data_IF_148958515692
#
_entry.id   IF_148958515692
#
_cell.length_a   1.000
_cell.length_b   1.000
_cell.length_c   1.000
_cell.angle_alpha   90.00
_cell.angle_beta   90.00
_cell.angle_gamma   90.00
#
_symmetry.space_group_name_H-M   'P 1'
#
loop_
_entity.id
_entity.type
_entity.pdbx_description
1 polymer ?
#
# COMPACT_ATOMS: atom_id res chain seq x y z
N UNK A 1 -8.10 0.70 -40.31
CA UNK A 1 -7.92 1.44 -39.24
C UNK A 1 -9.60 1.62 -37.99
N UNK A 2 -9.57 1.04 -37.16
CA UNK A 2 -10.85 0.46 -36.19
C UNK A 2 -11.30 2.34 -35.54
N UNK A 3 -12.61 2.54 -35.24
CA UNK A 3 -12.70 3.75 -34.68
C UNK A 3 -12.65 4.00 -33.74
N UNK A 4 -11.71 3.28 -33.07
CA UNK A 4 -10.70 3.54 -31.75
C UNK A 4 -9.28 3.99 -32.46
N UNK A 5 -8.75 3.29 -32.66
CA UNK A 5 -7.50 3.49 -33.49
C UNK A 5 -7.58 5.10 -34.18
N UNK A 6 -8.57 5.20 -34.97
CA UNK A 6 -8.96 6.68 -34.95
C UNK A 6 -9.21 7.61 -34.30
N UNK A 7 -9.78 7.14 -33.08
CA UNK A 7 -10.34 7.90 -31.51
C UNK A 7 -8.72 8.35 -30.98
N UNK A 8 -8.08 7.45 -30.91
CA UNK A 8 -7.06 7.27 -30.01
C UNK A 8 -5.46 7.94 -30.74
N UNK A 9 -5.61 7.98 -32.17
CA UNK A 9 -4.61 9.32 -32.83
C UNK A 9 -5.55 10.33 -32.62
N UNK A 10 -6.27 10.62 -33.02
CA UNK A 10 -7.12 11.84 -32.75
C UNK A 10 -6.48 12.68 -31.32
N UNK A 11 -6.93 12.29 -30.29
CA UNK A 11 -6.49 12.57 -28.69
C UNK A 11 -4.92 12.62 -28.82
N UNK A 12 -4.07 11.58 -29.18
CA UNK A 12 -2.46 11.94 -29.68
C UNK A 12 -2.24 13.21 -30.25
N UNK A 13 -3.02 13.51 -31.38
CA UNK A 13 -2.28 15.05 -32.14
C UNK A 13 -3.13 16.01 -31.70
N UNK A 14 -4.14 16.03 -31.16
CA UNK A 14 -5.41 16.96 -30.77
C UNK A 14 -5.71 17.11 -29.53
N UNK A 15 -5.83 16.64 -28.77
CA UNK A 15 -6.99 16.37 -26.93
C UNK A 15 -7.36 17.06 -26.58
N UNK A 16 -8.59 16.53 -26.88
CA UNK A 16 -9.71 18.12 -26.39
C UNK A 16 -11.36 17.10 -25.38
N UNK A 17 -11.67 17.51 -24.59
CA UNK A 17 -12.26 17.17 -23.48
C UNK A 17 -13.60 16.19 -24.67
N UNK A 18 -14.24 16.82 -25.37
CA UNK A 18 -15.18 15.37 -26.40
C UNK A 18 -14.38 14.03 -26.70
N UNK A 19 -13.35 14.03 -27.14
CA UNK A 19 -12.73 13.20 -27.71
C UNK A 19 -12.62 12.03 -26.56
N UNK A 20 -11.60 12.91 -25.33
CA UNK A 20 -11.39 12.06 -24.35
C UNK A 20 -12.29 11.42 -23.28
N UNK A 21 -13.46 12.02 -23.24
CA UNK A 21 -14.80 11.92 -23.06
C UNK A 21 -15.19 10.39 -23.68
N UNK A 22 -15.37 10.63 -24.69
CA UNK A 22 -15.72 9.33 -25.53
C UNK A 22 -14.72 8.45 -25.63
N UNK A 23 -13.46 7.98 -25.62
CA UNK A 23 -12.83 7.30 -25.17
C UNK A 23 -13.25 6.56 -23.74
N UNK A 24 -13.22 7.40 -22.67
CA UNK A 24 -13.59 7.41 -21.51
C UNK A 24 -14.66 6.31 -21.23
N UNK A 25 -16.13 6.98 -22.09
CA UNK A 25 -17.09 6.10 -22.07
C UNK A 25 -17.20 4.71 -22.55
N UNK A 26 -16.05 4.72 -23.36
CA UNK A 26 -15.41 3.04 -23.90
C UNK A 26 -15.22 2.52 -23.23
N UNK A 27 -13.99 2.75 -22.36
CA UNK A 27 -12.76 1.91 -22.12
C UNK A 27 -14.34 1.29 -20.53
N UNK A 28 -14.69 2.42 -20.05
CA UNK A 28 -15.84 1.69 -18.79
C UNK A 28 -16.71 0.62 -19.44
N UNK A 29 -17.58 0.79 -20.69
CA UNK A 29 -18.53 -0.02 -21.30
C UNK A 29 -18.23 -0.80 -21.92
N UNK A 30 -17.13 -1.20 -23.27
CA UNK A 30 -16.69 -2.13 -23.77
C UNK A 30 -15.75 -2.99 -23.32
N UNK A 31 -15.90 -3.78 -22.92
CA UNK A 31 -14.54 -5.41 -22.29
C UNK A 31 -14.09 -5.41 -24.22
N UNK A 32 -14.82 -5.54 -25.12
CA UNK A 32 -14.50 -6.28 -26.04
C UNK A 32 -12.60 -5.17 -27.19
N UNK A 33 -12.65 -4.30 -26.34
CA UNK A 33 -11.48 -3.65 -26.88
C UNK A 33 -10.36 -3.70 -26.73
N UNK A 34 -9.32 -3.23 -27.35
CA UNK A 34 -7.81 -3.52 -27.08
C UNK A 34 -7.49 -2.31 -25.91
N UNK A 35 -7.55 -2.53 -24.52
CA UNK A 35 -7.31 -1.39 -23.67
C UNK A 35 -5.99 -1.45 -23.05
N UNK A 36 -5.05 -2.30 -23.66
CA UNK A 36 -3.75 -2.25 -23.77
C UNK A 36 -2.99 -1.06 -24.80
N UNK A 37 -3.45 -1.25 -25.76
CA UNK A 37 -3.36 0.03 -27.20
C UNK A 37 -3.41 0.86 -26.90
N UNK A 38 -4.82 0.81 -25.61
CA UNK A 38 -5.04 2.46 -25.57
C UNK A 38 -4.67 2.74 -24.51
N UNK A 39 -4.42 2.04 -23.38
CA UNK A 39 -3.65 2.43 -22.30
C UNK A 39 -2.02 3.23 -22.84
N UNK A 40 -1.04 2.50 -23.26
CA UNK A 40 -0.24 3.08 -24.22
C UNK A 40 0.58 3.64 -25.11
N UNK A 41 -0.93 4.37 -25.72
CA UNK A 41 -1.33 5.33 -26.70
C UNK A 41 -1.70 6.82 -25.72
N UNK A 42 -2.77 6.41 -25.21
CA UNK A 42 -3.96 7.49 -24.76
C UNK A 42 -3.86 7.67 -22.92
N UNK A 43 -3.22 6.66 -22.44
CA UNK A 43 -3.28 7.10 -20.61
C UNK A 43 -2.59 7.74 -20.08
N UNK A 44 -1.69 8.38 -20.52
CA UNK A 44 -1.04 10.02 -19.85
C UNK A 44 -2.66 11.26 -19.97
N UNK A 45 -3.15 10.69 -20.67
CA UNK A 45 -4.91 12.00 -21.34
C UNK A 45 -6.07 11.85 -20.00
N UNK A 46 -5.65 10.31 -19.55
CA UNK A 46 -7.00 10.05 -18.73
C UNK A 46 -6.37 10.38 -17.10
N UNK A 47 -5.04 10.92 -16.99
CA UNK A 47 -5.36 11.56 -15.70
C UNK A 47 -6.27 12.22 -15.00
N UNK A 48 -6.48 11.95 -14.01
CA UNK A 48 -7.78 12.54 -13.29
C UNK A 48 -9.16 12.22 -13.97
N UNK A 49 -9.02 11.52 -14.58
CA UNK A 49 -10.78 11.01 -14.79
C UNK A 49 -10.67 10.01 -14.37
N UNK A 50 -12.29 9.56 -14.29
CA UNK A 50 -12.96 8.64 -13.20
C UNK A 50 -12.97 7.51 -14.17
N UNK A 51 -12.21 6.16 -13.97
CA UNK A 51 -12.16 5.18 -14.53
C UNK A 51 -12.25 3.77 -13.65
N UNK A 52 -13.31 4.28 -12.72
CA UNK A 52 -13.45 2.95 -11.38
C UNK A 52 -13.92 1.97 -12.30
N UNK A 53 -14.63 1.95 -13.04
CA UNK A 53 -15.42 0.10 -13.73
C UNK A 53 -14.30 -0.39 -14.89
N UNK A 54 -13.29 0.88 -15.48
CA UNK A 54 -12.15 0.18 -15.95
C UNK A 54 -11.37 -0.53 -15.52
N UNK A 55 -11.39 0.00 -14.05
CA UNK A 55 -10.21 -0.39 -13.40
C UNK A 55 -10.97 -1.45 -12.26
N UNK A 56 -12.07 -1.85 -12.51
CA UNK A 56 -12.60 -2.94 -11.67
C UNK A 56 -12.73 -3.69 -13.02
N UNK A 57 -12.83 -3.61 -14.22
CA UNK A 57 -12.28 -4.79 -15.32
C UNK A 57 -10.76 -5.48 -15.17
N UNK A 58 -10.07 -4.33 -14.89
CA UNK A 58 -8.31 -4.17 -15.23
C UNK A 58 -7.90 -5.27 -14.09
N UNK A 59 -8.59 -5.19 -12.90
CA UNK A 59 -9.16 -6.22 -11.97
C UNK A 59 -9.35 -7.70 -11.95
N UNK A 60 -10.90 -7.57 -12.35
CA UNK A 60 -11.36 -8.96 -12.90
C UNK A 60 -10.41 -9.93 -13.48
N UNK A 61 -9.69 -9.13 -14.81
CA UNK A 61 -8.76 -9.99 -15.96
C UNK A 61 -7.69 -10.74 -15.08
N UNK A 62 -7.01 -10.11 -13.74
CA UNK A 62 -6.15 -10.20 -12.73
C UNK A 62 -4.58 -10.91 -13.03
N UNK A 63 -4.50 -10.03 -14.45
CA UNK A 63 -2.91 -9.71 -15.11
C UNK A 63 -2.16 -8.29 -14.24
N UNK A 64 -1.21 -9.10 -14.04
CA UNK A 64 -0.12 -8.00 -13.36
C UNK A 64 0.17 -7.19 -13.91
N UNK A 65 0.63 -7.58 -15.37
CA UNK A 65 1.21 -6.92 -16.32
C UNK A 65 0.32 -5.13 -16.47
N UNK A 66 -1.00 -5.81 -16.53
CA UNK A 66 -1.71 -5.01 -16.94
C UNK A 66 -2.32 -3.97 -16.18
N UNK A 67 -2.11 -3.90 -14.91
CA UNK A 67 -2.02 -3.00 -14.03
C UNK A 67 -1.09 -2.17 -14.06
N UNK A 68 -0.50 -2.80 -13.78
CA UNK A 68 1.36 -2.25 -13.79
C UNK A 68 1.57 -1.56 -15.24
N UNK A 69 1.09 -1.75 -16.50
CA UNK A 69 0.96 -0.75 -17.67
C UNK A 69 -0.57 0.56 -16.94
N UNK A 70 -1.40 0.08 -16.20
CA UNK A 70 -1.97 1.22 -15.73
C UNK A 70 -1.35 2.09 -14.99
N UNK A 71 -0.67 1.73 -13.95
CA UNK A 71 -0.44 2.32 -13.26
C UNK A 71 0.63 3.36 -13.69
N UNK A 72 1.34 3.08 -14.42
CA UNK A 72 2.64 3.51 -15.19
C UNK A 72 2.20 4.48 -16.42
N UNK A 73 0.82 4.33 -16.86
CA UNK A 73 0.24 5.25 -17.65
C UNK A 73 -0.65 6.70 -17.42
N UNK A 74 -1.21 6.36 -16.12
CA UNK A 74 -2.26 7.28 -15.66
C UNK A 74 -1.48 7.77 -13.94
N UNK A 75 -1.30 9.32 -14.27
CA UNK A 75 -0.34 9.28 -12.96
C UNK A 75 -1.44 9.95 -11.94
N UNK A 76 -2.74 10.22 -12.17
CA UNK A 76 -3.28 10.46 -10.94
C UNK A 76 -4.83 9.67 -11.00
N UNK A 77 -4.26 8.45 -9.95
CA UNK A 77 -5.07 7.20 -9.43
C UNK A 77 -5.44 7.20 -8.46
N UNK A 78 -6.64 7.18 -7.81
CA UNK A 78 -7.33 7.24 -6.64
C UNK A 78 -7.02 6.34 -5.82
N UNK A 79 -7.14 6.79 -4.50
CA UNK A 79 -6.05 5.40 -3.38
C UNK A 79 -7.28 4.84 -3.52
N UNK A 80 -8.34 4.49 -3.49
CA UNK A 80 -9.56 3.46 -3.65
C UNK A 80 -8.88 2.49 -4.53
N UNK A 81 -8.54 2.76 -5.81
CA UNK A 81 -8.67 1.92 -6.72
C UNK A 81 -6.69 1.26 -6.41
N UNK A 82 -6.04 1.92 -6.10
CA UNK A 82 -4.42 1.07 -5.38
C UNK A 82 -4.94 0.25 -4.04
N UNK A 83 -5.58 0.76 -3.12
CA UNK A 83 -6.11 -0.22 -2.38
C UNK A 83 -6.68 -1.19 -3.23
N UNK A 84 -7.87 -1.15 -3.13
CA UNK A 84 -8.61 -2.57 -4.17
C UNK A 84 -8.09 -3.57 -4.79
N UNK A 85 -6.65 -3.22 -5.64
CA UNK A 85 -5.51 -3.74 -6.59
C UNK A 85 -5.16 -4.67 -5.20
N UNK A 86 -5.05 -4.29 -4.18
CA UNK A 86 -4.50 -5.33 -3.49
C UNK A 86 -5.15 -6.68 -2.41
N UNK A 87 -6.22 -6.69 -2.91
CA UNK A 87 -7.13 -7.81 -2.43
C UNK A 87 -6.71 -9.17 -3.18
N UNK A 88 -5.93 -8.62 -4.29
CA UNK A 88 -5.58 -9.69 -5.51
C UNK A 88 -4.27 -10.10 -5.28
N UNK A 89 -3.18 -9.47 -5.21
CA UNK A 89 -2.20 -9.97 -5.28
C UNK A 89 -1.10 -8.96 -4.28
N UNK A 90 0.19 -9.71 -3.52
CA UNK A 90 1.04 -9.23 -3.00
C UNK A 90 1.88 -8.58 -3.87
N UNK A 91 2.39 -8.17 -5.20
CA UNK A 91 2.94 -7.73 -6.20
C UNK A 91 2.12 -6.23 -6.72
N UNK A 92 1.38 -6.40 -6.52
CA UNK A 92 0.44 -5.11 -6.44
C UNK A 92 0.85 -4.04 -5.09
N UNK A 93 1.27 -4.65 -4.34
CA UNK A 93 1.76 -3.87 -3.28
C UNK A 93 3.46 -3.41 -3.18
N UNK A 94 4.32 -4.44 -3.99
CA UNK A 94 5.68 -3.84 -4.64
C UNK A 94 5.27 -3.05 -5.42
N UNK A 95 4.98 -2.96 -6.58
CA UNK A 95 4.74 -1.63 -7.70
C UNK A 95 4.49 -0.32 -6.91
N UNK A 96 3.62 -0.31 -5.60
CA UNK A 96 3.45 0.91 -5.52
C UNK A 96 4.07 1.31 -4.14
N UNK A 97 4.74 0.26 -3.41
CA UNK A 97 5.78 0.81 -2.77
C UNK A 97 6.88 2.05 -3.00
N UNK A 98 6.70 1.91 -4.13
CA UNK A 98 7.82 3.23 -4.32
C UNK A 98 7.45 4.93 -4.62
N UNK A 99 5.86 4.61 -4.55
CA UNK A 99 5.30 6.36 -4.27
C UNK A 99 4.91 6.72 -3.21
N UNK A 100 5.24 7.53 -2.98
CA UNK A 100 4.64 8.63 -1.69
C UNK A 100 3.27 8.56 -1.44
N UNK A 101 3.14 8.46 -0.09
CA UNK A 101 1.76 8.52 0.67
C UNK A 101 2.12 8.93 1.65
N UNK A 102 0.95 9.79 1.78
CA UNK A 102 0.45 10.61 3.22
C UNK A 102 -0.52 9.45 4.17
N UNK A 103 0.11 9.17 5.17
CA UNK A 103 -0.06 8.04 6.20
C UNK A 103 -1.53 8.16 6.61
N UNK A 104 -1.87 9.02 6.93
CA UNK A 104 -3.39 9.05 7.15
C UNK A 104 -4.41 8.67 6.04
N UNK A 105 -4.22 9.02 4.72
CA UNK A 105 -5.38 9.12 3.79
C UNK A 105 -4.86 7.78 3.50
N UNK A 106 -3.46 6.95 3.37
CA UNK A 106 -3.40 5.86 3.43
C UNK A 106 -4.22 4.64 3.96
N UNK A 107 -3.89 4.78 5.75
CA UNK A 107 -4.83 4.24 6.65
C UNK A 107 -6.21 4.71 6.74
N UNK A 108 -7.00 5.41 6.12
CA UNK A 108 -8.24 5.09 5.99
C UNK A 108 -8.51 4.85 4.70
N UNK A 109 -7.94 5.00 3.62
CA UNK A 109 -8.45 4.33 2.47
C UNK A 109 -8.14 2.63 2.66
N UNK A 110 -7.05 2.01 3.45
CA UNK A 110 -7.07 0.52 3.94
C UNK A 110 -8.67 0.12 4.67
N UNK A 111 -8.62 1.11 5.28
CA UNK A 111 -10.11 0.99 6.55
C UNK A 111 -11.38 0.12 5.54
N UNK A 112 -11.38 1.18 4.26
CA UNK A 112 -12.33 1.40 3.62
C UNK A 112 -12.65 0.40 2.65
N UNK A 113 -11.40 -0.07 1.74
CA UNK A 113 -11.33 -0.48 1.08
C UNK A 113 -10.53 -1.77 0.23
N UNK A 114 -9.66 -2.28 1.54
CA UNK A 114 -8.92 -3.78 1.29
C UNK A 114 -9.55 -4.07 2.80
N UNK A 115 -9.64 -5.69 2.25
CA UNK A 115 -9.88 -7.00 3.01
C UNK A 115 -9.23 -6.99 3.83
N UNK A 116 -9.93 -6.90 5.51
CA UNK A 116 -8.96 -6.81 6.57
C UNK A 116 -8.16 -8.45 6.89
N UNK A 117 -8.73 -9.20 6.44
CA UNK A 117 -8.39 -10.75 6.54
C UNK A 117 -6.67 -10.48 5.40
N UNK A 118 -7.33 -9.86 4.14
CA UNK A 118 -5.86 -9.87 3.58
C UNK A 118 -4.65 -9.13 3.91
N UNK A 119 -5.03 -7.87 5.09
CA UNK A 119 -4.29 -7.38 5.39
C UNK A 119 -3.37 -8.03 6.03
N UNK A 120 -3.80 -9.09 6.75
CA UNK A 120 -2.43 -9.85 7.29
C UNK A 120 -1.64 -10.38 6.70
N UNK A 121 -2.54 -11.18 5.32
CA UNK A 121 -1.69 -11.68 4.54
C UNK A 121 -0.39 -10.75 3.89
N UNK A 122 -1.00 -9.97 3.85
CA UNK A 122 0.61 -8.75 2.94
C UNK A 122 1.57 -8.41 3.87
N UNK A 123 1.25 -8.35 5.35
CA UNK A 123 1.97 -8.08 6.56
C UNK A 123 2.93 -9.07 6.88
N UNK A 124 1.90 -10.45 6.59
CA UNK A 124 3.14 -11.02 6.57
C UNK A 124 4.09 -11.35 5.13
N UNK A 125 3.75 -11.00 4.56
CA UNK A 125 4.84 -11.37 3.03
C UNK A 125 5.63 -9.77 2.93
N UNK A 126 4.81 -8.93 3.64
CA UNK A 126 6.12 -7.89 3.86
C UNK A 126 7.09 -7.95 4.93
N UNK A 127 6.81 -8.79 6.26
CA UNK A 127 7.68 -9.24 7.03
C UNK A 127 8.44 -10.35 6.49
N UNK A 128 8.20 -11.13 5.85
CA UNK A 128 8.96 -11.90 4.82
C UNK A 128 10.09 -11.29 4.07
N UNK A 129 9.62 -10.50 2.95
CA UNK A 129 10.27 -9.57 2.64
C UNK A 129 11.56 -8.18 3.09
N UNK A 130 11.25 -8.21 4.07
CA UNK A 130 12.34 -7.57 5.03
C UNK A 130 13.29 -8.60 5.61
N UNK A 131 12.79 -8.80 5.87
CA UNK A 131 13.58 -10.73 6.12
C UNK A 131 14.72 -10.78 5.11
N UNK A 132 14.60 -11.35 4.19
CA UNK A 132 15.04 -11.49 3.00
C UNK A 132 16.09 -10.73 2.23
N UNK A 133 15.11 -9.61 2.18
CA UNK A 133 16.03 -8.39 1.42
C UNK A 133 16.85 -7.48 2.36
N UNK A 134 17.34 -7.36 3.84
CA UNK A 134 17.70 -6.85 4.52
C UNK A 134 17.73 -5.09 4.83
N UNK A 135 16.95 -4.72 3.23
CA UNK A 135 16.93 -2.86 2.95
C UNK A 135 15.26 -2.35 3.16
N UNK A 136 14.89 -2.37 4.36
CA UNK A 136 13.47 -1.49 4.71
C UNK A 136 13.56 -0.33 3.93
N UNK A 137 12.80 -0.06 2.99
CA UNK A 137 12.81 1.40 2.52
C UNK A 137 11.65 1.59 3.36
N UNK A 138 11.68 3.17 3.93
CA UNK A 138 10.66 3.74 4.75
C UNK A 138 9.68 3.56 4.74
N UNK A 139 9.20 3.08 3.10
CA UNK A 139 7.74 3.26 2.91
C UNK A 139 7.29 1.55 3.24
N UNK A 140 7.87 0.70 3.17
CA UNK A 140 7.56 -0.42 3.93
C UNK A 140 7.23 0.17 5.23
N UNK A 141 8.32 0.02 6.03
CA UNK A 141 7.23 -0.15 7.55
C UNK A 141 6.44 1.10 7.85
N UNK A 142 5.74 2.06 6.49
CA UNK A 142 4.98 3.13 7.16
C UNK A 142 3.82 1.73 6.29
N UNK A 143 3.50 1.38 4.91
CA UNK A 143 2.74 0.66 5.01
C UNK A 143 2.39 -0.50 5.85
N UNK A 144 3.60 -0.88 6.62
CA UNK A 144 3.41 -2.09 7.90
C UNK A 144 2.55 -1.72 8.69
N UNK A 145 2.69 -0.80 9.03
CA UNK A 145 2.06 0.16 10.35
C UNK A 145 0.67 0.48 9.87
N UNK A 146 0.61 1.11 8.56
CA UNK A 146 -0.42 1.31 8.37
C UNK A 146 -1.71 0.42 8.16
N UNK A 147 -1.51 -1.13 7.60
CA UNK A 147 -2.02 -2.27 7.75
C UNK A 147 -2.48 -2.40 8.69
N UNK A 148 -1.81 -2.37 9.82
CA UNK A 148 -2.03 -3.02 11.31
C UNK A 148 -3.05 -2.12 12.01
N UNK A 149 -3.05 -0.55 11.59
CA UNK A 149 -3.41 0.68 12.41
C UNK A 149 -5.21 0.48 11.38
N UNK A 150 -4.98 0.14 10.32
CA UNK A 150 -6.41 0.03 9.66
C UNK A 150 -7.18 -1.20 10.05
N UNK A 151 -6.57 -2.17 10.59
CA UNK A 151 -7.35 -3.99 10.68
C UNK A 151 -6.92 -4.28 12.13
N UNK A 152 -6.40 -3.55 12.89
CA UNK A 152 -6.31 -3.74 14.08
C UNK A 152 -6.62 -5.03 14.46
N UNK A 153 -7.93 -5.22 14.34
CA UNK A 153 -9.03 -6.36 15.02
C UNK A 153 -8.54 -7.33 14.49
N UNK A 154 -7.72 -7.55 13.27
CA UNK A 154 -7.96 -8.56 12.30
C UNK A 154 -6.62 -9.05 13.07
N UNK A 155 -5.60 -8.71 12.97
CA UNK A 155 -4.14 -9.25 13.89
C UNK A 155 -4.39 -9.40 14.78
N UNK A 156 -5.06 -8.99 15.70
CA UNK A 156 -5.73 -9.76 17.52
C UNK A 156 -5.58 -10.75 16.58
N UNK A 157 -6.70 -10.75 16.40
CA UNK A 157 -7.55 -12.23 16.00
C UNK A 157 -6.55 -13.44 15.30
N UNK A 158 -6.09 -12.98 14.49
CA UNK A 158 -5.10 -13.68 14.15
C UNK A 158 -3.73 -14.53 14.83
N UNK A 159 -4.04 -13.50 15.59
CA UNK A 159 -2.65 -14.19 16.72
C UNK A 159 -1.66 -13.45 16.53
N UNK A 160 -1.17 -12.37 15.37
CA UNK A 160 -0.28 -12.02 14.69
C UNK A 160 0.90 -11.09 15.99
N UNK A 161 1.90 -12.06 15.96
CA UNK A 161 3.22 -11.84 16.65
C UNK A 161 4.60 -11.50 16.51
N UNK A 162 4.60 -10.84 15.04
CA UNK A 162 5.68 -10.57 14.25
C UNK A 162 6.25 -9.07 15.00
N UNK A 163 5.32 -8.86 15.98
CA UNK A 163 5.23 -7.13 16.42
C UNK A 163 7.03 -6.61 16.46
N UNK A 164 7.29 -7.43 17.41
CA UNK A 164 8.97 -7.77 17.63
C UNK A 164 9.90 -7.12 16.59
N UNK A 165 9.88 -7.85 15.45
CA UNK A 165 10.30 -7.77 13.97
C UNK A 165 10.51 -6.34 13.91
N UNK A 166 9.46 -5.98 13.96
CA UNK A 166 9.03 -4.50 13.19
C UNK A 166 9.94 -3.93 14.49
N UNK A 167 9.65 -3.77 15.26
CA UNK A 167 9.94 -2.97 16.41
C UNK A 167 11.44 -2.63 16.11
N UNK A 168 12.33 -3.79 16.12
CA UNK A 168 13.88 -3.98 15.30
C UNK A 168 14.25 -2.49 14.45
N UNK A 169 12.83 -2.60 13.30
CA UNK A 169 13.66 -2.13 12.18
C UNK A 169 12.67 -0.33 12.83
N UNK A 170 11.72 0.01 13.15
CA UNK A 170 11.55 1.17 13.48
C UNK A 170 12.55 1.98 14.48
N UNK A 171 13.19 1.19 15.85
CA UNK A 171 14.38 1.50 16.37
C UNK A 171 15.60 1.87 15.93
N UNK A 172 15.84 1.21 14.70
CA UNK A 172 17.67 1.62 13.98
C UNK A 172 16.88 2.86 13.21
N UNK A 173 15.78 3.21 12.92
CA UNK A 173 15.47 4.24 11.86
C UNK A 173 15.13 5.12 13.07
N UNK A 174 14.85 5.53 14.17
CA UNK A 174 14.87 6.43 15.32
C UNK A 174 16.33 6.82 15.74
N UNK A 175 17.15 5.54 15.88
CA UNK A 175 18.40 5.93 16.12
C UNK A 175 19.41 6.68 15.32
N UNK A 176 18.93 6.14 14.05
CA UNK A 176 19.56 6.65 13.08
C UNK A 176 19.55 8.34 12.62
N UNK A 177 18.36 8.63 13.00
CA UNK A 177 17.81 10.03 12.69
C UNK A 177 18.15 10.61 13.76
N UNK A 178 18.31 10.21 15.01
CA UNK A 178 18.72 10.84 16.48
C UNK A 178 20.12 11.25 16.04
N UNK A 179 21.12 10.27 15.54
CA UNK A 179 22.33 10.07 14.90
C UNK A 179 22.86 11.17 13.84
N UNK A 180 21.64 10.99 12.96
CA UNK A 180 21.91 12.38 12.00
C UNK A 180 21.29 14.07 12.50
N UNK A 181 20.41 13.76 13.61
CA UNK A 181 19.89 15.44 13.99
C UNK A 181 21.01 15.54 15.36
N UNK A 182 22.33 14.54 15.27
CA UNK A 182 23.02 15.30 16.58
C UNK A 182 22.64 15.14 18.03
N UNK A 183 20.96 14.55 17.99
CA UNK A 183 20.81 14.46 19.60
C UNK A 183 21.10 13.18 19.85
N UNK A 184 22.34 13.05 20.60
CA UNK A 184 22.71 12.24 21.57
C UNK A 184 22.15 12.41 23.03
N UNK A 185 20.84 11.81 23.16
CA UNK A 185 19.96 11.95 24.03
C UNK A 185 20.35 10.39 25.21
N UNK A 186 21.38 10.82 25.54
CA UNK A 186 21.12 9.96 27.29
C UNK A 186 21.28 8.70 27.21
N UNK A 187 22.11 7.36 27.49
CA UNK A 187 22.13 6.39 28.17
C UNK A 187 21.04 6.06 29.01
N UNK A 188 19.91 5.10 29.15
CA UNK A 188 19.24 4.89 29.98
C UNK A 188 20.31 3.93 30.83
N UNK A 189 20.34 4.50 31.68
CA UNK A 189 20.86 3.60 33.36
C UNK A 189 19.72 2.59 33.79
N UNK A 190 20.21 1.35 33.38
CA UNK A 190 19.77 0.36 34.09
C UNK A 190 19.65 0.03 35.76
N UNK A 191 18.64 0.06 36.35
CA UNK A 191 18.39 -0.45 37.06
C UNK A 191 17.45 -1.34 37.46
N UNK A 192 17.62 -3.09 37.79
CA UNK A 192 17.24 -3.93 37.85
C UNK A 192 15.65 -3.84 39.41
N UNK A 193 14.65 -4.27 38.82
CA UNK A 193 13.68 -4.58 40.36
C UNK A 193 13.23 -6.33 39.81
N UNK A 194 12.92 -7.36 41.18
CA UNK A 194 13.22 -8.60 41.48
C UNK A 194 12.28 -9.79 40.82
N UNK A 195 13.03 -10.81 40.67
CA UNK A 195 12.38 -12.24 40.33
C UNK A 195 11.38 -12.46 41.15
N UNK A 196 9.86 -12.42 40.32
CA UNK A 196 9.14 -13.62 40.77
C UNK A 196 8.09 -14.11 40.03
N UNK A 197 7.95 -15.31 39.94
CA UNK A 197 7.52 -16.27 38.95
C UNK A 197 6.30 -16.33 38.87
N UNK A 198 5.56 -16.28 37.55
CA UNK A 198 3.85 -16.25 37.54
C UNK A 198 3.92 -16.93 35.78
N UNK A 199 3.44 -18.28 35.67
CA UNK A 199 3.64 -18.73 34.23
C UNK A 199 1.47 -19.15 33.97
N UNK A 200 1.95 -18.55 32.61
CA UNK A 200 0.46 -18.73 32.21
C UNK A 200 -1.02 -17.47 32.37
N UNK A 201 -0.02 -16.47 31.30
CA UNK A 201 -1.18 -15.72 30.44
C UNK A 201 -0.97 -14.41 29.83
N UNK A 202 0.75 -14.13 29.90
CA UNK A 202 1.22 -13.10 29.67
C UNK A 202 1.85 -12.95 28.51
N UNK A 203 2.16 -14.28 27.22
CA UNK A 203 1.82 -13.68 25.85
C UNK A 203 0.82 -13.08 25.14
N UNK A 204 -0.03 -13.05 25.26
CA UNK A 204 -1.46 -12.14 24.86
C UNK A 204 -1.31 -10.81 25.07
N UNK A 205 -0.70 -10.90 26.54
CA UNK A 205 -0.97 -9.33 27.17
C UNK A 205 0.31 -8.48 26.98
N UNK A 206 1.74 -9.05 26.72
CA UNK A 206 2.78 -8.83 26.33
C UNK A 206 2.41 -8.17 24.03
N UNK A 207 1.89 -9.23 23.59
CA UNK A 207 1.33 -8.42 21.83
C UNK A 207 0.85 -7.59 22.00
N UNK A 208 -0.30 -7.38 22.74
CA UNK A 208 -1.31 -6.29 22.87
C UNK A 208 -0.65 -4.96 23.46
N UNK A 209 -0.06 -5.10 24.39
CA UNK A 209 0.77 -3.90 25.02
C UNK A 209 1.74 -3.25 23.89
N UNK A 210 2.34 -4.38 22.94
CA UNK A 210 3.40 -3.73 21.86
C UNK A 210 3.17 -2.95 21.21
N UNK A 211 2.16 -3.49 20.17
CA UNK A 211 0.95 -3.21 19.23
C UNK A 211 0.22 -1.80 19.27
N UNK A 212 0.10 -1.25 20.78
CA UNK A 212 0.06 -0.27 21.20
C UNK A 212 1.05 0.66 21.43
N UNK A 213 2.22 0.16 21.83
CA UNK A 213 3.56 0.88 21.73
C UNK A 213 3.72 1.60 20.09
N UNK A 214 3.51 0.91 19.05
CA UNK A 214 3.41 1.47 17.76
C UNK A 214 2.40 2.47 17.14
N UNK A 215 1.51 2.07 17.83
CA UNK A 215 0.70 3.41 17.74
C UNK A 215 0.68 4.88 18.51
N UNK A 216 1.39 4.56 19.45
CA UNK A 216 2.54 5.42 19.91
C UNK A 216 3.57 6.57 19.35
N UNK A 217 4.31 5.44 18.68
CA UNK A 217 5.63 5.91 18.18
C UNK A 217 5.38 6.97 16.97
N UNK A 218 4.25 6.78 16.64
CA UNK A 218 3.57 7.99 15.05
C UNK A 218 3.12 9.17 15.63
N UNK A 219 2.82 9.39 17.06
CA UNK A 219 1.73 10.38 17.69
C UNK A 219 2.81 11.50 18.40
N UNK A 220 4.26 11.71 18.00
CA UNK A 220 5.15 12.22 18.61
C UNK A 220 5.69 13.12 17.65
#
# INVERSE_FOLDING_TARGET
MSDIEKLCSIIENRPDNNSIGRLTYLLNTDETIDHEKILNQCGKYLSGINLDEFFEFILKKNQINFIEKYLKNIEDISEKQLIQSLNLTFDYLLLILKKPYDYWSLTNSMKLYLNSSKSVELAEQLVSYLSHFQQPTSSIIDWLCALIDAHFSSFVLAKWNKIHFIEKFVQNRLNTFDLLQGLNTIKKTTTPPPTTTTTTTTTNKKTLDNLYILQRIHFK
#
